data_IF_872255496994
#
_entry.id   IF_872255496994
#
_cell.length_a   1.000
_cell.length_b   1.000
_cell.length_c   1.000
_cell.angle_alpha   90.00
_cell.angle_beta   90.00
_cell.angle_gamma   90.00
#
_symmetry.space_group_name_H-M   'P 1'
#
loop_
_entity.id
_entity.type
_entity.pdbx_description
1 polymer ?
#
# COMPACT_ATOMS: atom_id res chain seq x y z
N UNK A 1 0.50 -10.00 -9.56
CA UNK A 1 0.92 -8.92 -10.18
C UNK A 1 -0.38 -7.39 -10.91
N UNK A 2 -0.05 -6.39 -10.31
CA UNK A 2 -0.75 -5.07 -10.52
C UNK A 2 -0.79 -5.21 -12.16
N UNK A 3 -1.46 -5.11 -13.08
CA UNK A 3 -1.52 -4.83 -14.49
C UNK A 3 -1.21 -3.18 -14.33
N UNK A 4 -1.69 -2.34 -13.77
CA UNK A 4 -1.99 -0.71 -13.82
C UNK A 4 -0.18 -0.24 -13.78
N UNK A 5 0.72 -0.83 -12.81
CA UNK A 5 1.69 -0.12 -12.97
C UNK A 5 2.64 -0.56 -13.99
N UNK A 6 2.40 -1.19 -15.47
CA UNK A 6 2.56 -1.62 -16.48
C UNK A 6 2.67 -0.16 -17.48
N UNK A 7 1.38 0.62 -16.96
CA UNK A 7 1.36 1.78 -18.14
C UNK A 7 2.08 2.95 -17.24
N UNK A 8 3.36 2.58 -16.99
CA UNK A 8 4.60 3.38 -16.51
C UNK A 8 4.99 4.28 -17.79
N UNK A 9 5.27 2.82 -18.80
CA UNK A 9 6.43 3.14 -19.57
C UNK A 9 5.85 3.58 -21.15
N UNK A 10 3.98 3.80 -20.81
CA UNK A 10 3.52 4.18 -22.24
C UNK A 10 3.55 6.34 -21.36
N UNK A 11 3.34 6.36 -20.23
CA UNK A 11 3.51 7.60 -19.96
C UNK A 11 4.48 8.42 -19.20
N UNK A 12 5.58 7.16 -19.46
CA UNK A 12 6.98 8.09 -19.38
C UNK A 12 7.42 8.97 -19.83
N UNK A 13 7.21 8.97 -21.28
CA UNK A 13 7.26 10.32 -22.70
C UNK A 13 7.07 11.73 -21.96
N UNK A 14 5.79 11.45 -21.15
CA UNK A 14 4.89 12.89 -20.77
C UNK A 14 5.64 13.23 -19.43
N UNK A 15 6.26 12.61 -18.89
CA UNK A 15 7.39 12.67 -17.56
C UNK A 15 6.40 12.45 -16.25
N UNK A 16 4.93 11.90 -16.40
CA UNK A 16 4.35 10.74 -15.31
C UNK A 16 4.84 9.73 -14.78
N UNK A 17 5.03 10.11 -13.74
CA UNK A 17 5.19 8.65 -13.08
C UNK A 17 4.05 7.93 -12.21
N UNK A 18 4.79 6.12 -12.78
CA UNK A 18 3.04 5.73 -12.17
C UNK A 18 3.73 4.27 -10.99
N UNK A 19 2.93 4.33 -10.15
CA UNK A 19 3.68 3.51 -9.20
C UNK A 19 2.22 2.71 -8.17
N UNK A 20 2.54 2.08 -7.67
CA UNK A 20 1.93 1.01 -7.08
C UNK A 20 1.87 0.72 -5.57
N UNK A 21 0.97 1.20 -4.54
CA UNK A 21 1.55 0.95 -3.32
C UNK A 21 0.42 -0.57 -2.66
N UNK A 22 1.11 -1.46 -2.15
CA UNK A 22 0.30 -2.55 -1.94
C UNK A 22 0.30 -2.76 -0.47
N UNK A 23 -0.09 -2.38 -0.08
CA UNK A 23 -0.34 -2.27 2.04
C UNK A 23 -0.22 -3.68 2.19
N UNK A 24 -0.36 -4.04 3.42
CA UNK A 24 -0.74 -5.53 4.05
C UNK A 24 -2.42 -4.87 5.19
N UNK A 25 -2.74 -5.54 5.74
CA UNK A 25 -3.93 -5.31 6.58
C UNK A 25 -3.72 -3.75 7.23
N UNK A 26 -4.84 -3.50 6.22
CA UNK A 26 -4.66 -1.77 7.52
C UNK A 26 -6.37 -1.45 8.62
N UNK A 27 -5.72 -0.68 9.19
CA UNK A 27 -7.27 -0.45 10.11
C UNK A 27 -8.39 0.35 9.63
N UNK A 28 -9.32 -0.34 8.78
CA UNK A 28 -10.16 0.42 8.02
C UNK A 28 -11.05 -0.30 7.99
N UNK A 29 -12.64 0.58 7.52
CA UNK A 29 -13.89 0.26 7.82
C UNK A 29 -14.17 -1.30 7.33
N UNK A 30 -13.42 -1.66 5.91
CA UNK A 30 -13.47 -2.67 4.92
C UNK A 30 -12.95 -3.99 6.04
N UNK A 31 -12.44 -3.82 6.88
CA UNK A 31 -11.61 -4.73 7.56
C UNK A 31 -12.61 -5.37 9.26
N UNK A 32 -13.96 -4.21 9.01
CA UNK A 32 -14.41 -4.78 10.39
C UNK A 32 -15.31 -5.98 10.77
N UNK A 33 -15.40 -6.89 9.34
CA UNK A 33 -16.08 -8.47 9.72
C UNK A 33 -14.63 -9.06 10.27
N UNK A 34 -13.17 -8.84 9.78
CA UNK A 34 -12.28 -9.34 10.13
C UNK A 34 -12.00 -9.07 11.51
N UNK A 35 -12.00 -7.72 11.79
CA UNK A 35 -11.88 -7.35 13.51
C UNK A 35 -13.13 -7.30 14.49
N UNK A 36 -13.73 -7.98 14.24
CA UNK A 36 -15.33 -8.40 14.90
C UNK A 36 -14.84 -10.09 15.17
N UNK A 37 -14.62 -10.62 14.17
CA UNK A 37 -13.73 -12.12 14.91
C UNK A 37 -12.65 -11.93 15.85
N UNK A 38 -12.76 -11.93 16.88
CA UNK A 38 -11.35 -11.63 17.66
C UNK A 38 -10.64 -12.82 17.83
N UNK A 39 -10.95 -13.96 17.63
CA UNK A 39 -10.23 -15.27 17.63
C UNK A 39 -9.41 -15.12 16.38
N UNK A 40 -9.71 -15.00 14.81
CA UNK A 40 -9.60 -14.77 13.32
C UNK A 40 -8.30 -13.22 13.70
N UNK A 41 -8.45 -12.54 14.09
CA UNK A 41 -8.00 -10.86 14.49
C UNK A 41 -6.67 -11.56 14.93
N UNK A 42 -6.99 -12.09 16.76
CA UNK A 42 -5.84 -12.47 17.32
C UNK A 42 -4.71 -13.60 16.33
N UNK A 43 -5.19 -14.26 15.63
CA UNK A 43 -4.32 -15.51 14.94
C UNK A 43 -3.59 -14.48 13.92
N UNK A 44 -4.31 -13.73 12.89
CA UNK A 44 -3.92 -12.63 11.78
C UNK A 44 -2.79 -12.09 12.23
N UNK A 45 -3.14 -10.99 13.78
CA UNK A 45 -1.61 -10.67 14.14
C UNK A 45 -0.65 -11.55 14.96
N UNK A 46 -0.84 -12.57 14.54
CA UNK A 46 0.64 -13.15 15.34
C UNK A 46 1.46 -13.73 14.06
N UNK A 47 0.49 -13.58 13.04
CA UNK A 47 1.32 -13.61 11.46
C UNK A 47 2.34 -12.64 11.28
N UNK A 48 1.26 -11.63 11.29
CA UNK A 48 2.69 -10.07 11.03
C UNK A 48 3.55 -9.85 11.97
N UNK A 49 4.80 -9.42 11.80
CA UNK A 49 6.04 -9.18 12.04
C UNK A 49 5.68 -8.32 13.18
N UNK A 50 5.33 -7.28 12.80
CA UNK A 50 4.85 -6.15 13.76
C UNK A 50 3.49 -6.23 14.29
N UNK A 51 2.91 -7.27 14.92
CA UNK A 51 1.90 -7.75 15.38
C UNK A 51 0.44 -7.05 15.65
N UNK A 52 0.38 -5.92 14.49
CA UNK A 52 -0.71 -5.65 14.82
C UNK A 52 -0.94 -4.90 13.26
N UNK A 53 -1.99 -4.33 12.74
CA UNK A 53 -2.59 -3.75 11.65
C UNK A 53 -1.84 -2.65 11.36
N UNK A 54 -1.29 -2.16 10.27
CA UNK A 54 -0.99 -0.98 9.84
C UNK A 54 -2.16 0.16 9.74
N UNK A 55 -2.22 1.49 9.73
CA UNK A 55 -3.26 2.91 10.07
C UNK A 55 -2.67 3.06 8.56
N UNK A 56 -4.12 3.93 8.47
CA UNK A 56 -4.25 4.59 6.99
C UNK A 56 -2.57 5.72 6.88
N UNK A 57 -2.26 6.31 7.67
CA UNK A 57 -1.56 7.10 7.36
C UNK A 57 -0.24 6.46 7.22
N UNK A 58 -0.07 5.49 7.75
CA UNK A 58 1.09 4.58 7.23
C UNK A 58 1.89 4.42 5.77
N UNK A 59 0.19 4.43 5.46
CA UNK A 59 0.14 4.01 3.91
C UNK A 59 0.05 5.45 2.85
N UNK A 60 -0.74 6.39 3.72
CA UNK A 60 -0.45 7.67 3.33
C UNK A 60 0.77 8.57 3.15
N UNK A 61 1.79 8.33 4.06
CA UNK A 61 2.91 8.45 4.25
C UNK A 61 3.93 8.53 2.67
N UNK A 62 3.74 7.18 2.33
CA UNK A 62 4.28 6.68 1.37
C UNK A 62 4.18 6.98 0.20
N UNK A 63 2.66 7.25 -0.04
CA UNK A 63 2.09 8.08 -1.27
C UNK A 63 2.14 9.49 -1.47
N UNK A 64 2.46 9.75 -0.30
CA UNK A 64 2.89 11.08 -0.46
C UNK A 64 4.31 11.77 -0.70
N UNK A 65 5.22 10.20 -0.06
CA UNK A 65 6.47 10.21 -0.43
C UNK A 65 6.89 10.37 -2.08
N UNK A 66 6.11 9.22 -2.38
CA UNK A 66 6.09 8.81 -4.11
C UNK A 66 5.55 10.03 -4.77
N UNK A 67 4.94 11.46 -4.16
CA UNK A 67 4.71 12.25 -5.42
C UNK A 67 5.61 13.45 -5.02
N UNK A 68 6.95 13.56 -3.84
CA UNK A 68 7.92 14.32 -4.06
C UNK A 68 8.97 14.49 -5.04
N UNK A 69 9.61 14.83 -5.04
CA UNK A 69 10.64 15.28 -6.26
C UNK A 69 12.21 14.17 -5.44
N UNK A 70 12.45 13.98 -4.22
CA UNK A 70 13.06 12.81 -3.93
C UNK A 70 12.84 11.56 -4.37
N UNK A 71 11.78 10.97 -4.75
CA UNK A 71 10.81 9.95 -5.23
C UNK A 71 11.07 10.04 -7.30
N UNK A 72 12.22 10.63 -7.68
CA UNK A 72 11.63 10.97 -9.24
C UNK A 72 12.03 10.20 -9.92
N UNK A 73 12.94 9.13 -9.51
CA UNK A 73 13.64 7.78 -10.22
C UNK A 73 12.54 6.55 -10.18
N UNK A 74 11.75 6.48 -8.65
CA UNK A 74 11.17 5.65 -8.09
C UNK A 74 9.69 5.22 -9.14
N UNK A 75 10.05 4.61 -10.01
CA UNK A 75 8.42 4.38 -11.55
C UNK A 75 8.55 2.66 -11.52
N UNK A 76 7.31 2.53 -11.89
CA UNK A 76 7.25 0.53 -11.53
C UNK A 76 7.12 0.44 -13.63
N UNK A 77 8.12 -1.12 -13.85
CA UNK A 77 8.31 -1.31 -14.87
C UNK A 77 7.58 -2.73 -15.33
#
# INVERSE_FOLDING_TARGET
MNQLARAACEWAGDMIRVNCVAPGFITTPMLKPVTDNEEFFKQLKLRIPLRRFGEPEEVASVVAFLCLPAASFIINW
#
